data_IF_705817626503
#
_entry.id   IF_705817626503
#
_cell.length_a   1.000
_cell.length_b   1.000
_cell.length_c   1.000
_cell.angle_alpha   90.00
_cell.angle_beta   90.00
_cell.angle_gamma   90.00
#
_symmetry.space_group_name_H-M   'P 1'
#
loop_
_entity.id
_entity.type
_entity.pdbx_description
1 polymer ?
#
# COMPACT_ATOMS: atom_id res chain seq x y z
N UNK A 1 -57.00 11.68 -54.17
CA UNK A 1 -56.59 10.51 -53.55
C UNK A 1 -55.60 11.27 -52.81
N UNK A 2 -55.55 11.44 -50.92
CA UNK A 2 -54.48 11.38 -50.82
C UNK A 2 -54.12 10.54 -50.25
N UNK A 3 -52.62 9.76 -50.59
CA UNK A 3 -52.31 8.81 -50.04
C UNK A 3 -51.15 8.73 -49.05
N UNK A 4 -51.60 8.06 -47.95
CA UNK A 4 -51.06 8.50 -46.32
C UNK A 4 -49.90 7.37 -46.42
N UNK A 5 -48.39 7.77 -46.72
CA UNK A 5 -47.55 6.42 -46.84
C UNK A 5 -46.94 6.33 -45.29
N UNK A 6 -47.48 4.82 -44.91
CA UNK A 6 -47.05 4.89 -43.45
C UNK A 6 -45.71 4.61 -43.11
N UNK A 7 -44.40 4.98 -42.72
CA UNK A 7 -43.56 4.48 -42.61
C UNK A 7 -43.14 3.68 -41.25
N UNK A 8 -43.10 2.46 -41.04
CA UNK A 8 -42.56 1.63 -40.06
C UNK A 8 -41.55 1.20 -39.75
N UNK A 9 -40.51 2.19 -38.82
CA UNK A 9 -39.19 1.83 -38.56
C UNK A 9 -39.66 1.24 -37.42
N UNK A 10 -38.41 -0.16 -37.41
CA UNK A 10 -38.32 -1.21 -36.68
C UNK A 10 -36.66 -1.35 -36.08
N UNK A 11 -36.39 -0.87 -34.85
CA UNK A 11 -35.35 -0.62 -34.26
C UNK A 11 -34.62 -1.99 -33.62
N UNK A 12 -33.76 -2.21 -33.63
CA UNK A 12 -33.00 -3.45 -33.43
C UNK A 12 -31.67 -3.10 -32.65
N UNK A 13 -31.88 -3.50 -31.21
CA UNK A 13 -30.53 -3.43 -30.32
C UNK A 13 -29.45 -4.47 -30.43
N UNK A 14 -28.36 -3.79 -30.77
CA UNK A 14 -27.44 -5.34 -30.54
C UNK A 14 -26.68 -4.33 -29.10
N UNK A 15 -26.18 -5.60 -28.76
CA UNK A 15 -25.17 -5.85 -27.65
C UNK A 15 -23.66 -5.43 -27.97
N UNK A 16 -22.85 -4.82 -27.20
CA UNK A 16 -21.61 -4.29 -27.64
C UNK A 16 -20.55 -4.92 -26.71
N UNK A 17 -19.52 -5.19 -27.22
CA UNK A 17 -18.49 -6.21 -25.82
C UNK A 17 -18.03 -5.28 -25.30
N UNK A 18 -17.39 -5.61 -23.75
CA UNK A 18 -16.85 -4.82 -22.92
C UNK A 18 -15.61 -4.09 -23.61
N UNK A 19 -15.01 -4.66 -24.00
CA UNK A 19 -13.60 -4.71 -24.56
C UNK A 19 -13.56 -3.75 -25.96
N UNK A 20 -14.93 -3.31 -27.08
CA UNK A 20 -15.15 -2.25 -28.08
C UNK A 20 -15.79 -1.17 -27.31
N UNK A 21 -16.69 -1.42 -26.00
CA UNK A 21 -16.81 -0.12 -25.72
C UNK A 21 -15.58 0.71 -24.93
N UNK A 22 -14.81 -0.07 -23.94
CA UNK A 22 -13.34 0.49 -23.62
C UNK A 22 -12.40 0.92 -24.68
N UNK A 23 -12.82 0.33 -26.08
CA UNK A 23 -11.68 1.39 -27.03
C UNK A 23 -12.41 2.18 -27.35
N UNK A 24 -13.76 2.29 -27.95
CA UNK A 24 -14.89 3.19 -28.60
C UNK A 24 -15.05 4.55 -27.34
N UNK A 25 -14.71 4.47 -25.91
CA UNK A 25 -14.57 5.81 -24.92
C UNK A 25 -13.18 6.02 -24.93
N UNK A 26 -12.32 5.42 -25.48
CA UNK A 26 -10.97 6.47 -25.02
C UNK A 26 -11.04 6.80 -26.10
N UNK A 27 -10.68 6.03 -27.76
CA UNK A 27 -10.51 6.40 -29.10
C UNK A 27 -11.62 7.17 -29.53
N UNK A 28 -12.95 7.63 -28.66
CA UNK A 28 -13.91 8.50 -29.53
C UNK A 28 -14.18 7.68 -31.16
N UNK A 29 -13.77 6.38 -31.24
CA UNK A 29 -14.50 5.67 -32.65
C UNK A 29 -14.60 3.91 -32.41
N UNK A 30 -16.26 4.08 -32.60
CA UNK A 30 -16.54 2.22 -33.06
C UNK A 30 -16.87 2.12 -34.47
N UNK A 31 -16.06 1.22 -34.72
CA UNK A 31 -15.88 0.37 -35.74
C UNK A 31 -15.42 1.64 -36.75
N UNK A 32 -14.40 1.90 -36.84
CA UNK A 32 -14.10 3.44 -37.72
C UNK A 32 -14.69 4.35 -38.22
N UNK A 33 -16.01 4.27 -37.37
CA UNK A 33 -16.79 5.61 -37.41
C UNK A 33 -16.80 6.71 -36.46
N UNK A 34 -16.43 7.81 -36.94
CA UNK A 34 -16.08 9.41 -35.50
C UNK A 34 -17.53 9.25 -34.37
N UNK A 35 -17.16 9.50 -33.43
CA UNK A 35 -18.20 9.38 -32.63
C UNK A 35 -18.13 10.94 -32.18
N UNK A 36 -19.01 11.79 -32.32
CA UNK A 36 -19.33 13.34 -32.43
C UNK A 36 -20.26 13.66 -30.96
N UNK A 37 -19.59 14.58 -30.20
CA UNK A 37 -20.49 14.61 -29.13
C UNK A 37 -21.54 16.15 -29.56
N UNK A 38 -22.62 15.40 -29.01
CA UNK A 38 -24.06 16.09 -29.55
C UNK A 38 -24.82 16.72 -27.79
N UNK A 39 -24.16 16.63 -26.66
CA UNK A 39 -24.70 17.03 -25.48
C UNK A 39 -23.32 16.37 -24.58
N UNK A 40 -22.98 17.51 -23.46
CA UNK A 40 -22.00 17.04 -22.94
C UNK A 40 -21.85 15.85 -22.41
N UNK A 41 -20.87 15.43 -22.61
CA UNK A 41 -20.79 13.59 -22.39
C UNK A 41 -21.81 12.72 -23.06
N UNK A 42 -21.96 13.33 -23.68
CA UNK A 42 -23.17 12.06 -24.95
C UNK A 42 -22.70 12.42 -26.16
N UNK A 43 -21.85 11.07 -27.02
CA UNK A 43 -21.41 11.19 -28.01
C UNK A 43 -22.11 10.10 -28.84
N UNK A 44 -22.15 10.23 -30.45
CA UNK A 44 -23.28 9.82 -31.14
C UNK A 44 -22.11 9.45 -32.21
N UNK A 45 -22.06 7.98 -32.88
CA UNK A 45 -21.82 8.10 -34.57
C UNK A 45 -22.43 8.23 -35.23
N UNK A 46 -22.30 9.26 -36.48
CA UNK A 46 -22.80 9.70 -37.59
C UNK A 46 -23.64 8.42 -38.06
N UNK A 47 -25.20 8.46 -38.26
CA UNK A 47 -26.34 7.47 -38.44
C UNK A 47 -25.73 6.82 -40.21
N UNK A 48 -25.42 8.03 -40.94
CA UNK A 48 -25.75 7.60 -42.46
C UNK A 48 -23.57 7.20 -43.44
N UNK A 49 -23.23 6.62 -43.00
CA UNK A 49 -22.06 6.34 -43.70
C UNK A 49 -22.15 6.35 -45.62
N UNK A 50 -23.12 5.28 -45.22
CA UNK A 50 -23.08 4.80 -47.03
C UNK A 50 -23.79 4.02 -48.41
N UNK A 51 -25.66 3.94 -47.70
CA UNK A 51 -26.80 3.43 -48.34
C UNK A 51 -27.67 4.39 -48.99
N UNK A 52 -27.63 5.91 -48.60
CA UNK A 52 -28.43 6.78 -48.79
C UNK A 52 -27.78 7.11 -50.46
N UNK A 53 -26.28 6.87 -50.24
CA UNK A 53 -25.39 7.69 -51.54
C UNK A 53 -25.44 6.59 -52.69
N UNK A 54 -25.58 5.61 -52.74
CA UNK A 54 -25.90 4.43 -53.59
C UNK A 54 -27.08 3.97 -54.44
N UNK A 55 -28.30 4.20 -53.70
CA UNK A 55 -29.13 4.06 -54.14
C UNK A 55 -30.18 5.01 -55.33
N UNK A 56 -29.62 4.57 -56.74
CA UNK A 56 -30.07 5.25 -57.84
C UNK A 56 -31.52 5.28 -57.51
N UNK A 57 -32.08 6.41 -58.22
CA UNK A 57 -33.57 6.59 -58.20
C UNK A 57 -34.45 5.64 -59.00
N UNK A 58 -34.07 4.77 -59.36
CA UNK A 58 -34.87 3.64 -60.48
C UNK A 58 -35.31 2.19 -59.66
N UNK A 59 -35.07 2.06 -59.07
CA UNK A 59 -35.39 0.49 -58.21
C UNK A 59 -35.95 0.96 -56.73
N UNK A 60 -37.53 0.93 -56.56
CA UNK A 60 -38.03 1.41 -55.05
C UNK A 60 -37.51 0.26 -54.04
N UNK A 61 -36.58 0.14 -53.32
CA UNK A 61 -36.12 -0.27 -52.62
C UNK A 61 -36.69 0.56 -51.32
N UNK A 62 -37.54 0.90 -50.58
CA UNK A 62 -38.28 1.54 -49.29
C UNK A 62 -37.20 1.00 -48.01
N UNK A 63 -36.38 0.39 -48.22
CA UNK A 63 -36.17 -0.51 -46.57
C UNK A 63 -34.62 -0.24 -46.38
N UNK A 64 -33.94 0.37 -45.79
CA UNK A 64 -32.89 0.83 -45.01
C UNK A 64 -32.01 0.35 -43.95
N UNK A 65 -31.34 -0.14 -44.09
CA UNK A 65 -31.16 -0.71 -42.35
C UNK A 65 -29.69 0.24 -42.06
N UNK A 66 -30.10 1.42 -40.84
CA UNK A 66 -29.06 2.00 -40.43
C UNK A 66 -28.69 2.06 -39.42
N UNK A 67 -27.21 2.39 -39.06
CA UNK A 67 -26.85 1.40 -37.22
C UNK A 67 -26.45 3.01 -36.74
N UNK A 68 -26.75 3.11 -35.40
CA UNK A 68 -26.29 4.37 -34.70
C UNK A 68 -25.81 3.61 -33.05
N UNK A 69 -24.58 4.16 -32.87
CA UNK A 69 -24.24 4.07 -31.70
C UNK A 69 -24.25 5.27 -30.63
N UNK A 70 -24.62 5.37 -29.13
CA UNK A 70 -24.65 6.22 -28.15
C UNK A 70 -23.83 5.57 -27.20
N UNK A 71 -22.76 6.35 -26.88
CA UNK A 71 -22.18 6.40 -25.63
C UNK A 71 -22.59 7.34 -24.60
N UNK A 72 -22.65 7.56 -23.42
CA UNK A 72 -22.37 8.34 -22.63
C UNK A 72 -21.96 8.47 -21.59
N UNK A 73 -20.81 9.38 -21.07
CA UNK A 73 -19.54 9.03 -20.18
C UNK A 73 -20.05 9.98 -18.56
N UNK A 74 -19.96 9.29 -17.89
CA UNK A 74 -20.41 10.16 -16.27
C UNK A 74 -19.26 9.76 -15.42
N UNK A 75 -19.79 10.06 -14.31
CA UNK A 75 -18.98 9.58 -13.16
C UNK A 75 -19.55 8.32 -11.94
N UNK A 76 -18.60 7.87 -11.53
CA UNK A 76 -18.64 6.31 -11.06
C UNK A 76 -18.21 6.48 -9.60
N UNK A 77 -18.58 6.14 -8.72
CA UNK A 77 -18.01 6.23 -6.84
C UNK A 77 -18.20 5.19 -6.41
N UNK A 78 -17.77 4.76 -5.35
CA UNK A 78 -17.87 3.49 -4.08
C UNK A 78 -17.62 4.20 -2.85
N UNK A 79 -18.43 4.01 -1.60
CA UNK A 79 -18.32 4.33 -0.32
C UNK A 79 -17.90 3.42 0.07
N UNK A 80 -18.13 2.14 -0.05
CA UNK A 80 -17.33 1.19 0.85
C UNK A 80 -16.75 0.26 -0.10
N UNK A 81 -16.03 0.29 -1.00
CA UNK A 81 -15.47 -0.59 -1.99
C UNK A 81 -16.23 -1.51 -2.57
N UNK A 82 -17.79 -2.03 -2.38
CA UNK A 82 -18.56 -3.23 -2.94
C UNK A 82 -19.34 -2.02 -3.81
N UNK A 83 -20.43 -1.19 -3.61
CA UNK A 83 -21.79 -0.86 -3.93
C UNK A 83 -21.25 0.17 -4.79
N UNK A 84 -21.42 0.33 -5.92
CA UNK A 84 -21.60 1.55 -6.79
C UNK A 84 -22.54 2.43 -7.19
N UNK A 85 -21.93 3.99 -7.27
CA UNK A 85 -23.40 4.93 -7.34
C UNK A 85 -22.89 5.80 -8.66
N UNK A 86 -23.60 5.45 -9.67
CA UNK A 86 -23.23 6.30 -10.71
C UNK A 86 -23.79 7.29 -10.95
N UNK A 87 -23.82 8.57 -11.82
CA UNK A 87 -24.84 9.57 -12.57
C UNK A 87 -25.47 9.01 -14.17
N UNK A 88 -25.03 7.82 -14.60
CA UNK A 88 -25.37 6.94 -15.38
C UNK A 88 -26.44 6.18 -15.32
N UNK A 89 -27.03 5.77 -14.08
CA UNK A 89 -27.68 4.88 -14.02
C UNK A 89 -27.86 4.07 -12.14
N UNK A 90 -29.07 3.29 -12.25
CA UNK A 90 -28.82 2.13 -11.10
C UNK A 90 -27.93 1.22 -11.50
N UNK A 91 -27.06 1.38 -10.34
CA UNK A 91 -25.95 0.00 -10.01
C UNK A 91 -26.04 -0.54 -8.76
N UNK A 92 -26.70 -0.52 -8.19
CA UNK A 92 -27.34 -1.26 -6.88
C UNK A 92 -27.10 -2.96 -6.92
N UNK A 93 -27.58 -3.44 -8.31
CA UNK A 93 -27.61 -4.91 -8.02
C UNK A 93 -25.82 -5.18 -8.50
N UNK A 94 -24.54 -4.14 -8.87
CA UNK A 94 -23.42 -4.53 -8.99
C UNK A 94 -22.44 -4.27 -8.58
N UNK A 95 -21.17 -4.77 -8.22
CA UNK A 95 -20.18 -5.22 -7.89
C UNK A 95 -19.60 -4.04 -8.48
N UNK A 96 -18.61 -2.78 -7.61
CA UNK A 96 -18.29 -2.10 -7.79
C UNK A 96 -16.62 -2.99 -8.66
N UNK A 97 -16.01 -3.65 -7.81
CA UNK A 97 -14.84 -4.37 -8.56
C UNK A 97 -15.02 -5.32 -9.82
N UNK A 98 -16.40 -5.61 -10.28
CA UNK A 98 -16.68 -6.43 -11.40
C UNK A 98 -15.94 -5.20 -12.83
N UNK A 99 -16.11 -3.79 -12.22
CA UNK A 99 -15.55 -2.64 -13.50
C UNK A 99 -16.66 -2.77 -14.98
N UNK A 100 -17.86 -3.15 -14.66
CA UNK A 100 -19.37 -3.60 -15.75
C UNK A 100 -20.28 -3.90 -14.68
N UNK A 101 -21.32 -3.13 -15.21
CA UNK A 101 -22.92 -3.33 -14.83
C UNK A 101 -23.64 -3.72 -16.05
N UNK A 102 -24.17 -4.51 -16.22
CA UNK A 102 -25.14 -4.79 -17.18
C UNK A 102 -26.53 -5.49 -16.82
N UNK A 103 -27.50 -4.38 -17.64
CA UNK A 103 -29.02 -4.84 -17.94
C UNK A 103 -29.54 -4.90 -18.72
N UNK A 104 -30.57 -5.74 -18.94
CA UNK A 104 -31.39 -5.60 -20.15
C UNK A 104 -31.18 -4.57 -21.00
N UNK A 105 -30.93 -3.22 -20.78
CA UNK A 105 -31.24 -1.99 -21.55
C UNK A 105 -30.26 -1.16 -21.39
N UNK A 106 -28.64 -1.31 -20.85
CA UNK A 106 -27.61 -0.72 -20.84
C UNK A 106 -26.71 -1.54 -19.93
N UNK A 107 -25.34 -0.98 -20.25
CA UNK A 107 -23.93 -1.58 -20.14
C UNK A 107 -23.40 -0.56 -19.71
N UNK A 108 -22.95 -0.38 -18.61
CA UNK A 108 -22.24 0.24 -18.06
C UNK A 108 -20.92 -0.04 -17.75
N UNK A 109 -20.01 0.37 -18.35
CA UNK A 109 -18.22 0.20 -18.18
C UNK A 109 -17.47 1.01 -17.48
N UNK A 110 -16.52 0.72 -16.48
CA UNK A 110 -15.53 2.12 -15.65
C UNK A 110 -14.08 0.85 -15.76
N UNK A 111 -13.03 1.69 -15.13
CA UNK A 111 -11.63 0.60 -15.09
C UNK A 111 -11.79 0.66 -13.38
N UNK A 112 -11.60 -0.77 -12.85
CA UNK A 112 -11.77 -1.30 -12.22
C UNK A 112 -10.17 -1.02 -11.03
N UNK A 113 -10.76 0.11 -10.16
CA UNK A 113 -9.78 0.52 -9.24
C UNK A 113 -9.08 -0.79 -7.58
N UNK A 114 -8.18 -1.17 -7.31
CA UNK A 114 -8.08 -1.97 -6.20
C UNK A 114 -9.30 -1.26 -5.08
N UNK A 115 -10.24 -1.79 -4.59
CA UNK A 115 -11.34 -1.80 -3.79
C UNK A 115 -10.46 -2.08 -2.54
N UNK A 116 -10.05 -1.30 -1.85
CA UNK A 116 -9.91 -0.90 -0.67
C UNK A 116 -10.84 0.18 0.24
N UNK A 117 -11.32 -0.35 1.42
CA UNK A 117 -12.57 0.06 2.22
C UNK A 117 -11.63 1.36 2.77
N UNK A 118 -12.22 2.20 2.59
CA UNK A 118 -11.57 3.33 3.12
C UNK A 118 -11.20 3.44 4.54
N UNK A 119 -10.16 3.16 5.34
CA UNK A 119 -10.11 3.57 6.84
C UNK A 119 -10.66 4.47 7.54
N UNK A 120 -11.60 4.24 8.13
CA UNK A 120 -12.40 5.20 9.16
C UNK A 120 -11.77 5.94 9.89
N UNK A 121 -10.76 5.52 10.05
CA UNK A 121 -9.96 6.24 11.50
C UNK A 121 -9.05 6.80 10.67
N UNK A 122 -8.05 8.23 11.27
CA UNK A 122 -7.15 9.16 11.06
C UNK A 122 -6.60 8.90 12.48
N UNK A 123 -5.00 8.59 11.58
CA UNK A 123 -3.89 8.64 12.68
C UNK A 123 -3.88 10.11 13.44
N UNK A 124 -3.87 9.77 14.79
CA UNK A 124 -3.85 10.95 15.67
C UNK A 124 -2.37 11.36 15.80
N UNK A 125 -2.24 10.15 16.99
CA UNK A 125 -0.59 10.33 17.35
C UNK A 125 0.37 9.25 17.69
N UNK A 126 1.34 8.90 17.96
CA UNK A 126 2.51 7.95 18.60
C UNK A 126 2.61 8.78 20.40
N UNK A 127 2.24 7.78 21.25
CA UNK A 127 2.25 7.93 22.50
C UNK A 127 2.99 6.98 23.10
N UNK A 128 3.50 7.03 24.30
CA UNK A 128 3.25 5.93 25.79
C UNK A 128 1.79 5.74 26.33
N UNK A 129 1.96 4.42 26.52
CA UNK A 129 0.07 3.76 27.43
C UNK A 129 0.88 3.18 28.55
N UNK A 130 0.06 2.75 29.41
CA UNK A 130 0.67 2.40 30.56
C UNK A 130 -1.05 1.43 30.37
N UNK A 131 -0.45 0.31 30.45
CA UNK A 131 -1.49 -0.74 30.22
C UNK A 131 -1.54 -1.76 30.98
N UNK A 132 -2.66 -2.33 31.77
CA UNK A 132 -3.36 -3.68 32.89
C UNK A 132 -3.98 -4.10 32.12
N UNK A 133 -4.42 -5.18 32.60
CA UNK A 133 -5.06 -6.29 31.54
C UNK A 133 -6.45 -6.06 30.86
N UNK A 134 -7.27 -5.28 31.35
CA UNK A 134 -8.72 -4.23 30.59
C UNK A 134 -8.63 -3.24 30.25
N UNK A 135 -7.43 -2.46 30.77
CA UNK A 135 -7.65 -0.64 30.77
C UNK A 135 -6.10 -0.03 30.01
N UNK A 136 -6.24 0.79 29.35
CA UNK A 136 -5.35 1.60 28.60
C UNK A 136 -5.25 3.27 29.60
N UNK A 137 -3.94 3.82 29.52
CA UNK A 137 -4.13 5.23 29.83
C UNK A 137 -2.85 5.59 28.96
N UNK A 138 -3.43 6.58 28.12
CA UNK A 138 -2.65 7.29 27.53
C UNK A 138 -2.44 8.62 27.85
N UNK A 139 -1.20 9.00 28.80
CA UNK A 139 -1.61 10.48 29.46
C UNK A 139 -0.99 11.26 28.59
N UNK A 140 -0.25 11.71 27.87
CA UNK A 140 -0.19 12.51 26.77
C UNK A 140 -1.86 12.82 25.66
N UNK A 141 -2.80 12.17 26.30
CA UNK A 141 -4.15 12.11 25.61
C UNK A 141 -5.12 12.28 26.62
N UNK A 142 -4.76 12.17 28.04
CA UNK A 142 -5.48 12.62 28.99
C UNK A 142 -6.83 11.56 29.11
N UNK A 143 -6.38 10.22 27.98
CA UNK A 143 -7.38 9.31 27.99
C UNK A 143 -7.10 7.90 28.88
N UNK A 144 -8.19 7.78 29.45
CA UNK A 144 -7.96 6.31 30.25
C UNK A 144 -9.02 5.12 30.35
N UNK A 145 -8.99 4.69 28.84
CA UNK A 145 -10.10 3.76 28.03
C UNK A 145 -10.32 2.29 28.96
N UNK A 146 -11.30 1.63 28.69
CA UNK A 146 -10.81 -0.20 28.52
C UNK A 146 -10.85 -0.93 27.54
N UNK A 147 -10.51 -1.64 27.08
CA UNK A 147 -10.51 -2.87 26.07
C UNK A 147 -12.33 -2.72 25.68
N UNK A 148 -12.20 -2.94 24.39
CA UNK A 148 -13.33 -3.59 24.03
C UNK A 148 -12.86 -4.84 23.54
N UNK A 149 -14.15 -5.63 24.18
CA UNK A 149 -13.71 -7.20 24.15
C UNK A 149 -14.68 -7.78 22.74
N UNK A 150 -15.80 -6.85 21.87
CA UNK A 150 -16.20 -7.32 21.22
C UNK A 150 -15.11 -7.22 19.95
N UNK A 151 -14.82 -8.79 19.51
CA UNK A 151 -13.99 -8.83 18.30
C UNK A 151 -15.13 -8.69 17.32
N UNK A 152 -16.09 -8.56 16.78
CA UNK A 152 -17.02 -8.20 15.65
C UNK A 152 -16.68 -6.24 15.65
N UNK A 153 -16.55 -5.90 16.64
CA UNK A 153 -16.71 -4.79 16.42
C UNK A 153 -15.30 -4.10 16.36
N UNK A 154 -14.33 -4.89 16.47
CA UNK A 154 -12.88 -4.52 16.56
C UNK A 154 -12.86 -4.85 14.85
N UNK A 155 -13.16 -6.23 14.57
CA UNK A 155 -12.83 -6.63 13.32
C UNK A 155 -13.88 -5.12 12.00
N UNK A 156 -14.56 -4.66 12.59
CA UNK A 156 -15.17 -4.08 11.46
C UNK A 156 -14.52 -2.41 11.91
N UNK A 157 -14.14 -1.83 12.94
CA UNK A 157 -13.46 -0.74 12.98
C UNK A 157 -12.11 -0.80 12.46
N UNK A 158 -11.40 -2.08 12.37
CA UNK A 158 -10.14 -2.40 11.67
C UNK A 158 -10.12 -2.49 10.46
N UNK A 159 -11.49 -2.59 9.87
CA UNK A 159 -11.55 -3.10 8.31
C UNK A 159 -11.23 -1.84 7.28
N UNK A 160 -10.19 -2.11 6.23
CA UNK A 160 -9.92 -0.77 5.57
C UNK A 160 -8.70 -0.18 6.45
N UNK A 161 -8.33 -0.10 7.54
CA UNK A 161 -7.46 0.24 8.08
C UNK A 161 -5.89 -0.48 8.24
N UNK A 162 -4.47 -0.70 8.26
CA UNK A 162 -3.81 -1.18 7.81
C UNK A 162 -3.37 -0.62 9.33
N UNK A 163 -3.66 -1.87 9.60
CA UNK A 163 -3.09 -1.68 11.57
C UNK A 163 -3.09 -3.04 11.71
N UNK A 164 -1.60 -3.57 12.29
CA UNK A 164 -1.91 -4.93 12.14
C UNK A 164 -2.05 -5.70 13.33
N UNK A 165 -1.88 -4.96 14.60
CA UNK A 165 -2.97 -5.93 15.68
C UNK A 165 -3.64 -4.72 16.74
N UNK A 166 -4.56 -4.11 16.07
CA UNK A 166 -5.34 -3.62 16.18
C UNK A 166 -6.20 -3.92 17.75
N UNK A 167 -6.70 -2.61 18.66
CA UNK A 167 -7.14 -2.68 19.54
C UNK A 167 -8.03 -1.36 19.57
N UNK A 168 -9.47 -2.28 19.81
CA UNK A 168 -10.51 -0.85 20.07
C UNK A 168 -10.70 -0.58 21.58
N UNK A 169 -10.51 0.48 22.14
CA UNK A 169 -11.27 1.14 22.87
C UNK A 169 -12.69 1.34 23.40
N UNK A 170 -13.13 1.42 24.40
CA UNK A 170 -14.75 1.44 24.77
C UNK A 170 -15.04 3.04 24.73
N UNK A 171 -14.49 4.33 24.18
CA UNK A 171 -14.46 5.40 24.13
C UNK A 171 -14.16 6.02 22.70
N UNK A 172 -13.84 4.30 22.06
CA UNK A 172 -14.34 4.69 20.60
C UNK A 172 -12.65 4.39 19.42
N UNK A 173 -11.46 4.58 20.53
CA UNK A 173 -10.37 4.85 19.39
C UNK A 173 -9.62 3.30 19.03
N UNK A 174 -8.89 3.45 17.99
CA UNK A 174 -8.44 2.33 17.55
C UNK A 174 -6.94 2.15 17.62
N UNK A 175 -6.02 1.18 18.39
CA UNK A 175 -5.02 1.84 19.04
C UNK A 175 -3.83 0.10 18.38
N UNK A 176 -2.73 0.49 17.72
CA UNK A 176 -1.76 -0.11 17.65
C UNK A 176 -1.39 -0.29 18.37
N UNK A 177 -0.18 -1.78 19.15
CA UNK A 177 1.41 -1.94 19.68
C UNK A 177 2.21 -2.24 18.50
N UNK A 178 2.69 -1.33 18.02
CA UNK A 178 3.60 -2.13 16.45
C UNK A 178 4.88 -2.55 16.96
N UNK A 179 5.38 -2.75 18.41
CA UNK A 179 6.21 -3.87 18.88
C UNK A 179 5.86 -4.92 19.43
N UNK A 180 4.77 -4.85 19.51
CA UNK A 180 3.98 -6.37 20.30
C UNK A 180 4.17 -7.65 19.39
N UNK A 181 4.42 -8.67 19.35
CA UNK A 181 4.30 -9.39 18.46
C UNK A 181 2.79 -9.86 18.06
N UNK A 182 2.52 -10.19 17.01
CA UNK A 182 1.32 -10.54 16.60
C UNK A 182 0.07 -11.53 17.21
N UNK A 183 1.11 -12.35 17.69
CA UNK A 183 0.57 -13.58 18.82
C UNK A 183 0.17 -13.77 20.24
N UNK A 184 -1.10 -13.33 20.76
CA UNK A 184 -1.02 -13.18 22.17
C UNK A 184 -1.68 -12.09 22.35
N UNK A 185 -2.42 -11.65 23.88
CA UNK A 185 -3.38 -10.70 24.19
C UNK A 185 -2.06 -9.43 25.16
N UNK A 186 -1.99 -8.45 24.21
CA UNK A 186 -0.38 -7.23 24.41
C UNK A 186 -0.99 -7.21 26.48
N UNK A 187 -2.33 -6.90 26.85
CA UNK A 187 -2.49 -7.04 28.04
C UNK A 187 -2.15 -8.38 28.76
N UNK A 188 -2.02 -9.46 28.18
CA UNK A 188 -2.19 -10.66 29.37
C UNK A 188 -0.57 -10.86 28.98
N UNK A 189 0.31 -10.40 28.52
CA UNK A 189 1.72 -10.31 28.51
C UNK A 189 2.40 -9.65 29.44
N UNK A 190 1.43 -8.79 30.62
CA UNK A 190 2.36 -7.43 31.39
C UNK A 190 2.12 -8.52 32.67
N UNK A 191 1.05 -9.63 33.14
CA UNK A 191 0.72 -10.01 34.21
C UNK A 191 1.52 -10.87 35.12
N UNK A 192 2.47 -11.57 34.67
CA UNK A 192 3.64 -12.51 34.81
C UNK A 192 3.93 -12.10 35.59
N UNK A 193 3.70 -11.34 36.96
CA UNK A 193 4.74 -10.76 38.21
C UNK A 193 5.09 -11.57 39.16
N UNK A 194 5.36 -13.47 39.27
CA UNK A 194 5.83 -14.17 39.82
C UNK A 194 6.90 -15.00 39.02
N UNK A 195 8.13 -14.22 39.35
CA UNK A 195 9.89 -14.35 39.29
C UNK A 195 9.74 -15.89 39.20
N UNK A 196 9.50 -16.93 40.19
CA UNK A 196 9.38 -18.01 40.21
C UNK A 196 8.65 -19.29 39.13
N UNK A 197 7.64 -18.35 38.32
CA UNK A 197 7.00 -19.05 37.22
C UNK A 197 7.58 -18.68 36.07
N UNK A 198 8.65 -17.65 35.51
CA UNK A 198 9.19 -17.32 34.42
C UNK A 198 9.41 -18.58 33.78
N UNK A 199 8.26 -19.23 33.00
CA UNK A 199 8.63 -19.89 32.05
C UNK A 199 8.71 -19.01 31.05
N UNK A 200 9.89 -19.18 30.21
CA UNK A 200 10.57 -18.08 28.94
C UNK A 200 10.11 -17.94 28.12
N UNK A 201 8.66 -18.35 27.83
CA UNK A 201 8.05 -18.72 26.37
C UNK A 201 7.05 -18.00 25.45
N UNK A 202 6.98 -16.34 26.53
CA UNK A 202 5.44 -15.55 26.06
C UNK A 202 6.22 -14.24 25.59
N UNK A 203 7.62 -13.63 26.57
CA UNK A 203 8.10 -12.67 26.50
C UNK A 203 9.54 -13.19 26.07
N UNK A 204 9.66 -13.62 24.97
CA UNK A 204 11.59 -13.65 23.67
C UNK A 204 11.89 -12.49 23.73
N UNK A 205 12.15 -11.68 24.64
CA UNK A 205 13.26 -10.77 24.25
C UNK A 205 14.43 -11.41 23.07
N UNK A 206 14.14 -10.70 22.02
CA UNK A 206 15.01 -10.35 20.31
C UNK A 206 16.29 -10.88 21.17
N UNK A 207 17.25 -11.74 20.87
CA UNK A 207 18.64 -11.52 21.30
C UNK A 207 19.11 -10.24 20.58
N UNK A 208 19.40 -9.33 21.37
CA UNK A 208 19.96 -7.99 21.24
C UNK A 208 21.69 -8.61 20.28
N UNK A 209 21.25 -7.61 18.76
CA UNK A 209 22.71 -7.38 18.11
C UNK A 209 23.74 -6.63 18.60
N UNK A 210 25.11 -7.16 18.42
CA UNK A 210 26.04 -6.23 18.97
C UNK A 210 27.03 -6.17 18.06
N UNK A 211 26.79 -4.59 17.43
CA UNK A 211 27.61 -4.38 16.10
C UNK A 211 29.22 -4.12 16.79
N UNK A 212 30.26 -4.45 15.58
CA UNK A 212 31.92 -3.81 16.33
C UNK A 212 32.06 -3.01 15.37
N UNK A 213 33.37 -2.42 16.16
CA UNK A 213 34.06 -1.00 14.69
C UNK A 213 35.51 -1.46 15.29
N UNK A 214 36.24 -1.52 14.27
CA UNK A 214 37.88 -1.24 14.44
C UNK A 214 38.22 0.42 14.95
N UNK A 215 38.83 -0.04 16.21
CA UNK A 215 39.37 1.73 16.57
C UNK A 215 41.01 1.39 16.13
N UNK A 216 41.80 2.46 16.70
CA UNK A 216 43.10 2.41 16.22
C UNK A 216 43.96 1.49 17.29
N UNK A 217 44.95 0.72 16.47
CA UNK A 217 46.03 -0.14 17.27
C UNK A 217 45.23 -1.53 17.59
N UNK A 218 44.29 -1.87 16.99
CA UNK A 218 43.65 -3.01 17.06
C UNK A 218 42.32 -3.46 18.24
N UNK A 219 41.93 -2.46 18.89
CA UNK A 219 41.19 -2.02 19.54
C UNK A 219 39.56 -1.70 19.23
N UNK A 220 38.78 -2.77 19.48
CA UNK A 220 37.16 -3.28 19.04
C UNK A 220 36.89 -2.05 19.89
N UNK A 221 35.61 -1.24 19.42
CA UNK A 221 34.46 -0.89 19.75
C UNK A 221 33.37 -1.72 19.61
N UNK A 222 32.18 -1.95 20.73
CA UNK A 222 31.16 -2.55 20.64
C UNK A 222 30.10 -1.39 20.73
N UNK A 223 29.16 -1.55 20.27
CA UNK A 223 27.41 -0.99 20.44
C UNK A 223 26.67 -1.88 19.96
N UNK A 224 25.29 -1.60 20.60
CA UNK A 224 23.95 -2.48 20.85
C UNK A 224 23.25 -2.04 19.11
N UNK A 225 22.52 -2.64 18.45
CA UNK A 225 22.57 -2.83 17.29
C UNK A 225 20.53 -2.66 17.56
N UNK A 226 20.70 -3.58 18.67
CA UNK A 226 19.17 -3.71 19.09
C UNK A 226 18.02 -4.98 19.01
N UNK A 227 16.95 -5.18 18.93
CA UNK A 227 16.70 -6.41 18.27
C UNK A 227 15.58 -6.35 17.06
N UNK A 228 15.52 -7.48 16.71
CA UNK A 228 14.43 -7.84 15.42
C UNK A 228 13.43 -6.94 15.51
N UNK A 229 12.65 -6.55 14.63
CA UNK A 229 11.45 -6.20 14.76
C UNK A 229 10.72 -7.53 15.16
N UNK A 230 9.72 -7.68 16.40
CA UNK A 230 8.57 -8.93 16.19
C UNK A 230 7.52 -9.54 15.07
N UNK A 231 7.73 -8.10 14.02
CA UNK A 231 6.76 -8.64 13.21
C UNK A 231 7.79 -8.61 11.57
N UNK A 232 8.39 -9.47 11.01
CA UNK A 232 8.86 -8.95 9.49
C UNK A 232 8.04 -7.70 8.36
N UNK A 233 8.68 -7.52 8.18
CA UNK A 233 8.17 -6.01 7.25
C UNK A 233 7.59 -6.27 6.43
N UNK A 234 7.56 -7.37 5.74
CA UNK A 234 6.60 -7.91 4.57
C UNK A 234 5.24 -8.33 5.03
N UNK A 235 5.14 -8.81 5.79
CA UNK A 235 4.24 -9.32 7.11
C UNK A 235 3.25 -7.90 7.35
N UNK A 236 3.81 -6.88 7.87
CA UNK A 236 3.77 -5.89 8.01
C UNK A 236 3.07 -5.00 7.03
N UNK A 237 3.84 -4.80 6.03
CA UNK A 237 3.11 -3.60 4.49
C UNK A 237 2.05 -4.53 3.86
N UNK A 238 2.23 -5.26 3.59
CA UNK A 238 0.99 -6.37 2.87
C UNK A 238 0.12 -8.01 3.66
N UNK A 239 0.13 -7.72 4.56
CA UNK A 239 -0.70 -8.73 5.52
C UNK A 239 -0.05 -10.56 4.84
N UNK A 240 1.20 -10.72 4.52
CA UNK A 240 1.38 -12.08 3.88
C UNK A 240 2.60 -12.64 4.68
N UNK A 241 2.43 -14.07 4.78
CA UNK A 241 3.09 -14.83 5.41
C UNK A 241 4.67 -15.06 5.12
N UNK A 242 4.52 -14.66 3.81
CA UNK A 242 6.41 -15.41 3.26
C UNK A 242 6.29 -14.03 2.13
N UNK A 243 7.49 -13.82 2.41
CA UNK A 243 7.80 -12.46 1.12
C UNK A 243 7.87 -13.31 -0.19
N UNK A 244 7.77 -14.20 -0.57
CA UNK A 244 7.22 -15.13 -2.10
C UNK A 244 5.82 -14.71 -2.92
N UNK A 245 5.13 -14.33 -1.21
CA UNK A 245 3.46 -13.96 -1.34
C UNK A 245 3.24 -12.58 -2.08
N UNK A 246 4.30 -12.15 -1.73
CA UNK A 246 4.41 -10.25 -1.78
C UNK A 246 4.60 -10.09 -3.70
N UNK A 247 3.42 -9.33 -4.33
CA UNK A 247 3.65 -8.93 -5.75
C UNK A 247 4.77 -8.50 -6.19
N UNK A 248 4.99 -8.29 -7.53
CA UNK A 248 6.40 -7.93 -8.00
C UNK A 248 5.99 -6.72 -8.07
N UNK A 249 7.34 -5.56 -8.19
CA UNK A 249 6.79 -4.11 -7.59
C UNK A 249 7.18 -3.32 -9.17
N UNK A 250 6.59 -2.30 -9.26
CA UNK A 250 7.34 -1.48 -10.11
C UNK A 250 8.35 -0.43 -10.38
N UNK A 251 9.11 -0.36 -11.44
CA UNK A 251 10.09 0.67 -10.58
C UNK A 251 9.94 1.71 -12.17
N UNK A 252 9.83 2.95 -11.61
CA UNK A 252 9.74 3.73 -10.18
C UNK A 252 8.90 2.76 -9.31
N UNK A 253 8.71 2.66 -8.00
CA UNK A 253 8.06 2.42 -7.09
C UNK A 253 6.52 3.00 -7.26
N UNK A 254 5.69 2.61 -7.18
CA UNK A 254 4.20 3.14 -7.20
C UNK A 254 3.10 3.29 -6.54
N UNK A 255 3.90 1.82 -5.51
CA UNK A 255 2.80 1.04 -4.05
C UNK A 255 3.13 2.34 -3.30
N UNK A 256 1.54 2.73 -2.59
CA UNK A 256 1.27 3.47 -1.31
C UNK A 256 1.42 2.95 -0.09
N UNK A 257 1.96 1.73 0.31
CA UNK A 257 2.30 1.13 1.19
C UNK A 257 3.99 1.07 1.37
N UNK A 258 4.65 0.85 0.11
CA UNK A 258 6.30 1.14 0.20
C UNK A 258 6.53 2.90 0.59
N UNK A 259 5.89 3.71 -0.51
CA UNK A 259 6.07 5.46 -0.97
C UNK A 259 5.83 5.83 0.41
N UNK A 260 4.76 5.50 1.64
CA UNK A 260 4.35 5.70 2.92
C UNK A 260 5.93 5.49 3.68
N UNK A 261 6.45 4.62 3.52
CA UNK A 261 7.40 4.26 4.43
C UNK A 261 8.73 4.76 4.38
N UNK A 262 8.76 4.88 2.77
CA UNK A 262 10.34 5.38 2.24
C UNK A 262 9.81 6.99 2.51
N UNK A 263 8.68 7.85 2.49
CA UNK A 263 9.10 9.24 3.08
C UNK A 263 8.74 9.27 4.67
N UNK A 264 7.72 8.24 5.38
CA UNK A 264 8.08 8.30 7.21
C UNK A 264 9.32 8.02 7.09
N UNK A 265 10.34 7.52 6.72
CA UNK A 265 11.76 6.83 7.49
C UNK A 265 12.56 7.66 6.28
N UNK A 266 12.41 8.69 5.71
CA UNK A 266 13.68 9.10 4.79
C UNK A 266 14.47 8.27 4.37
N UNK A 267 13.92 7.68 3.38
CA UNK A 267 14.64 6.46 2.64
C UNK A 267 15.42 6.89 1.21
N UNK A 268 16.45 7.25 1.27
CA UNK A 268 16.84 8.08 0.34
C UNK A 268 17.91 6.93 -0.75
N UNK A 269 17.47 7.28 -2.28
CA UNK A 269 17.84 6.84 -3.17
C UNK A 269 19.23 6.29 -3.44
N UNK A 270 20.08 6.83 -2.49
CA UNK A 270 21.60 6.34 -2.71
C UNK A 270 21.52 5.27 -1.55
N UNK A 271 20.68 5.02 -0.57
CA UNK A 271 20.27 3.90 -0.18
C UNK A 271 20.00 2.82 -0.71
N UNK A 272 19.50 2.98 -1.72
CA UNK A 272 18.64 2.06 -2.53
C UNK A 272 19.85 1.47 -3.85
N UNK A 273 20.13 2.15 -4.12
CA UNK A 273 21.51 2.23 -5.13
C UNK A 273 22.62 1.73 -4.41
N UNK A 274 22.54 1.82 -3.07
CA UNK A 274 24.14 0.97 -2.89
C UNK A 274 23.73 -0.43 -2.21
N UNK A 275 23.03 -0.65 -1.51
CA UNK A 275 22.43 -1.67 -1.50
C UNK A 275 22.45 -2.29 -2.79
N UNK A 276 21.56 -2.32 -3.75
CA UNK A 276 21.83 -2.59 -5.10
C UNK A 276 23.37 -2.72 -6.07
N UNK A 277 23.68 -1.99 -5.11
CA UNK A 277 25.61 -1.78 -5.68
C UNK A 277 26.35 -3.04 -5.38
N UNK A 278 26.25 -3.27 -3.97
CA UNK A 278 27.34 -4.18 -3.22
C UNK A 278 26.92 -5.59 -2.62
N UNK A 279 25.73 -5.75 -3.06
CA UNK A 279 25.02 -6.50 -2.63
C UNK A 279 24.00 -7.45 -3.65
N UNK A 280 25.25 -8.91 -4.53
CA UNK A 280 25.05 -9.46 -5.37
C UNK A 280 24.00 -10.61 -5.70
N UNK A 281 23.81 -11.00 -4.40
CA UNK A 281 22.69 -12.33 -3.56
C UNK A 281 21.32 -11.74 -3.86
N UNK A 282 21.10 -10.06 -3.42
CA UNK A 282 19.81 -9.35 -3.07
C UNK A 282 19.52 -9.18 -4.88
N UNK A 283 20.58 -9.03 -5.62
CA UNK A 283 20.36 -8.98 -7.16
C UNK A 283 19.75 -9.70 -7.69
N UNK A 284 20.28 -11.00 -7.46
CA UNK A 284 19.93 -12.45 -8.01
C UNK A 284 18.78 -12.91 -7.45
N UNK A 285 17.81 -12.19 -6.07
CA UNK A 285 16.70 -12.94 -6.07
C UNK A 285 15.55 -12.56 -6.61
N UNK A 286 14.54 -13.58 -6.49
CA UNK A 286 13.60 -13.95 -7.94
C UNK A 286 12.70 -12.41 -7.39
N UNK A 287 12.52 -11.32 -6.65
CA UNK A 287 11.85 -10.20 -6.22
C UNK A 287 12.99 -9.15 -5.64
N UNK A 288 14.00 -8.90 -6.81
CA UNK A 288 14.99 -8.43 -6.06
C UNK A 288 14.70 -6.59 -5.70
N UNK A 289 13.90 -6.00 -6.83
CA UNK A 289 13.58 -4.64 -6.78
C UNK A 289 13.05 -4.31 -5.65
N UNK A 290 11.93 -5.72 -4.74
CA UNK A 290 11.12 -5.68 -3.68
C UNK A 290 11.91 -5.99 -2.34
N UNK A 291 13.55 -6.63 -2.39
CA UNK A 291 13.80 -7.22 -1.50
C UNK A 291 14.63 -6.08 -0.90
N UNK A 292 15.23 -5.50 -2.05
CA UNK A 292 16.36 -4.29 -1.88
C UNK A 292 15.53 -3.19 -0.91
N UNK A 293 14.33 -2.91 -1.52
CA UNK A 293 13.50 -2.09 -1.10
C UNK A 293 13.14 -2.16 0.54
N UNK A 294 12.91 -3.23 0.78
CA UNK A 294 11.96 -3.65 2.15
C UNK A 294 13.35 -3.50 3.00
N UNK A 295 14.52 -3.86 2.13
CA UNK A 295 15.82 -3.70 3.23
C UNK A 295 16.40 -2.47 3.48
N UNK A 296 15.72 -1.59 2.46
CA UNK A 296 16.12 0.09 2.68
C UNK A 296 15.67 0.51 3.61
N UNK A 297 14.06 0.14 3.70
CA UNK A 297 13.21 1.06 4.58
C UNK A 297 13.35 -0.09 5.77
N UNK A 298 13.48 -0.91 6.05
CA UNK A 298 14.29 -1.22 7.67
C UNK A 298 15.39 -0.78 8.34
N UNK A 299 16.70 -0.76 7.09
CA UNK A 299 18.18 -0.03 7.43
C UNK A 299 17.44 1.27 8.26
N UNK A 300 16.22 2.28 7.76
CA UNK A 300 15.98 3.15 7.92
C UNK A 300 15.33 3.59 9.35
N UNK A 301 14.40 2.31 9.17
CA UNK A 301 13.75 2.51 10.52
C UNK A 301 14.36 1.74 11.55
N UNK A 302 15.51 0.75 11.64
CA UNK A 302 16.18 0.47 12.72
C UNK A 302 17.38 1.40 13.22
N UNK A 303 17.77 2.21 11.88
CA UNK A 303 18.74 3.66 11.98
C UNK A 303 17.73 4.78 13.03
N UNK A 304 16.30 5.05 12.67
CA UNK A 304 15.25 6.04 13.42
C UNK A 304 15.31 5.32 14.59
N UNK A 305 14.87 4.14 15.21
CA UNK A 305 15.21 3.63 16.70
C UNK A 305 16.31 3.61 17.10
N UNK A 306 17.49 3.39 16.32
CA UNK A 306 18.53 3.64 17.51
C UNK A 306 19.16 4.78 17.35
N UNK A 307 18.45 5.94 16.72
CA UNK A 307 18.91 7.60 16.91
C UNK A 307 18.07 7.95 17.77
N UNK A 308 16.83 7.15 18.23
CA UNK A 308 16.31 7.66 19.45
C UNK A 308 16.82 7.01 20.35
N UNK A 309 17.40 5.96 20.55
CA UNK A 309 18.04 5.33 22.09
C UNK A 309 19.33 5.93 22.31
N UNK A 310 20.19 6.55 21.37
CA UNK A 310 21.12 7.35 21.59
C UNK A 310 20.61 8.94 21.93
N UNK A 311 19.57 9.29 21.89
CA UNK A 311 18.96 10.71 22.45
C UNK A 311 18.73 10.20 24.09
N UNK A 312 18.26 9.05 24.06
CA UNK A 312 17.62 9.31 25.81
C UNK A 312 18.72 8.79 26.43
N UNK A 313 20.15 8.65 26.05
CA UNK A 313 21.76 8.00 27.16
C UNK A 313 21.62 9.95 27.89
N UNK A 314 21.62 9.44 29.09
CA UNK A 314 21.95 10.81 30.06
C UNK A 314 23.62 11.15 30.03
N UNK A 315 24.31 9.76 29.77
CA UNK A 315 25.56 9.92 29.87
C UNK A 315 26.39 10.51 28.63
N UNK A 316 27.55 10.83 28.70
CA UNK A 316 28.38 11.11 27.19
C UNK A 316 28.31 9.53 26.36
N UNK A 317 27.99 10.04 25.60
CA UNK A 317 27.81 8.63 24.70
C UNK A 317 29.39 7.73 24.39
N UNK A 318 29.52 6.84 24.42
CA UNK A 318 31.16 6.32 24.03
C UNK A 318 31.49 6.03 22.65
N UNK A 319 32.59 6.03 22.31
CA UNK A 319 33.08 5.40 20.96
C UNK A 319 32.53 4.91 20.30
N UNK A 320 31.61 3.72 20.32
CA UNK A 320 31.10 2.77 19.42
C UNK A 320 29.58 3.33 19.20
N UNK A 321 29.14 4.33 20.45
CA UNK A 321 27.73 4.82 20.02
C UNK A 321 28.44 5.87 18.93
N UNK A 322 29.32 6.63 19.38
CA UNK A 322 29.18 7.68 17.94
C UNK A 322 29.51 7.55 16.80
N UNK A 323 30.18 6.47 16.85
CA UNK A 323 30.40 5.55 15.13
C UNK A 323 29.25 5.04 14.68
N UNK A 324 27.94 4.70 15.92
CA UNK A 324 26.80 4.30 15.42
C UNK A 324 26.33 5.10 14.66
N UNK A 325 26.01 6.26 15.88
CA UNK A 325 25.15 7.70 15.49
C UNK A 325 25.43 8.25 14.24
N UNK A 326 27.14 8.01 13.85
CA UNK A 326 27.44 8.62 12.44
C UNK A 326 27.26 7.40 11.56
N UNK A 327 27.01 6.65 11.46
CA UNK A 327 26.91 5.80 10.40
C UNK A 327 24.96 5.47 9.97
N UNK A 328 23.99 6.06 10.82
CA UNK A 328 23.20 6.23 10.97
C UNK A 328 22.58 7.73 10.56
N UNK A 329 23.35 8.70 10.40
CA UNK A 329 23.05 9.58 10.16
C UNK A 329 23.65 9.76 8.50
N UNK A 330 24.75 9.12 8.28
CA UNK A 330 25.45 8.89 6.69
C UNK A 330 23.99 7.81 6.01
N UNK A 331 23.33 7.11 6.58
CA UNK A 331 22.06 6.44 6.03
C UNK A 331 23.04 5.10 5.19
N UNK A 332 24.55 4.77 6.20
CA UNK A 332 24.97 3.41 5.89
C UNK A 332 24.29 2.38 5.88
N UNK A 333 24.21 1.51 4.60
CA UNK A 333 23.32 0.56 4.30
C UNK A 333 23.83 -0.67 4.84
N UNK A 334 24.77 -0.79 5.49
CA UNK A 334 25.31 -2.37 6.13
C UNK A 334 25.34 -2.15 7.54
N UNK A 335 25.13 -1.34 8.13
CA UNK A 335 24.91 -1.10 9.76
C UNK A 335 24.02 -1.99 10.30
N UNK A 336 22.87 -2.45 9.58
CA UNK A 336 22.30 -3.39 10.78
C UNK A 336 22.12 -5.16 9.96
N UNK A 337 22.95 -5.30 9.41
CA UNK A 337 23.34 -6.56 8.00
C UNK A 337 22.92 -7.33 9.07
N UNK A 338 22.95 -7.38 10.54
CA UNK A 338 22.91 -8.59 11.25
C UNK A 338 21.47 -8.83 11.72
N UNK A 339 20.62 -7.75 12.02
CA UNK A 339 19.31 -7.60 11.89
C UNK A 339 18.43 -8.00 10.77
N UNK A 340 19.00 -7.38 9.82
CA UNK A 340 18.62 -8.18 8.13
C UNK A 340 18.60 -9.49 7.78
N UNK A 341 20.02 -9.95 8.01
CA UNK A 341 20.17 -11.48 7.73
C UNK A 341 19.02 -12.30 8.75
N UNK A 342 18.43 -12.09 9.82
CA UNK A 342 18.05 -12.85 10.85
C UNK A 342 16.37 -12.95 9.99
N UNK A 343 16.30 -11.51 9.23
CA UNK A 343 14.40 -11.24 8.88
C UNK A 343 14.54 -12.08 7.56
N UNK A 344 14.94 -11.50 6.77
CA UNK A 344 15.51 -11.70 5.06
C UNK A 344 16.34 -12.75 4.68
N UNK A 345 17.48 -13.52 5.66
CA UNK A 345 18.17 -14.42 4.98
C UNK A 345 19.46 -13.53 4.81
N UNK A 346 20.59 -14.22 4.97
CA UNK A 346 22.17 -14.01 4.95
C UNK A 346 22.00 -13.21 3.74
N UNK A 347 22.69 -11.87 3.84
CA UNK A 347 23.22 -11.46 2.54
C UNK A 347 24.86 -10.54 2.70
N UNK A 348 25.75 -11.21 1.99
CA UNK A 348 27.43 -10.57 2.24
C UNK A 348 27.55 -9.35 0.84
N UNK A 349 28.18 -8.30 1.59
CA UNK A 349 28.33 -7.03 0.96
C UNK A 349 30.00 -7.72 -0.09
N UNK A 350 29.93 -7.28 -1.32
CA UNK A 350 30.91 -6.87 -2.38
C UNK A 350 31.62 -6.01 -2.51
N UNK A 351 32.50 -5.61 -1.58
CA UNK A 351 32.81 -4.31 -1.85
C UNK A 351 34.00 -4.23 -3.02
N UNK A 352 34.82 -5.62 -3.68
CA UNK A 352 35.48 -5.72 -4.33
C UNK A 352 35.30 -5.46 -5.87
N UNK A 353 34.46 -6.08 -6.10
CA UNK A 353 33.19 -6.30 -7.42
C UNK A 353 31.70 -5.26 -7.01
N UNK A 354 31.80 -4.05 -7.24
CA UNK A 354 30.79 -3.59 -7.12
C UNK A 354 30.11 -3.62 -8.42
N UNK A 355 28.73 -3.74 -8.69
CA UNK A 355 28.30 -3.73 -9.57
C UNK A 355 26.87 -2.54 -10.08
N UNK A 356 27.41 -2.05 -11.19
CA UNK A 356 26.99 -0.80 -11.71
C UNK A 356 26.26 -0.40 -12.69
N UNK A 357 25.88 -2.19 -13.02
CA UNK A 357 24.85 -1.58 -14.60
C UNK A 357 23.57 -2.12 -14.18
N UNK A 358 23.26 -3.20 -12.84
CA UNK A 358 21.90 -3.19 -12.27
C UNK A 358 21.09 -2.04 -11.97
N UNK A 359 20.02 -1.91 -12.67
CA UNK A 359 19.28 -0.29 -12.25
C UNK A 359 18.56 -0.94 -10.64
N UNK A 360 18.54 -0.23 -9.96
CA UNK A 360 18.15 0.03 -8.61
C UNK A 360 16.60 0.15 -8.56
N UNK A 361 16.08 0.05 -7.34
CA UNK A 361 14.85 0.26 -7.28
C UNK A 361 14.61 2.16 -7.18
N UNK A 362 13.66 2.63 -7.73
CA UNK A 362 13.71 4.34 -7.69
C UNK A 362 12.25 4.51 -7.51
N UNK A 363 11.73 5.89 -7.10
CA UNK A 363 10.95 6.52 -6.96
C UNK A 363 10.47 7.97 -6.98
N UNK A 364 9.97 8.43 -7.65
CA UNK A 364 9.37 10.10 -8.02
C UNK A 364 9.37 10.61 -6.52
N UNK A 365 10.33 11.83 -6.51
CA UNK A 365 10.09 12.83 -5.60
C UNK A 365 8.54 13.15 -5.55
N UNK A 366 7.71 13.70 -6.65
CA UNK A 366 6.39 13.55 -6.68
C UNK A 366 5.34 12.72 -6.09
N UNK A 367 5.43 11.62 -6.06
CA UNK A 367 4.71 10.72 -5.11
C UNK A 367 4.98 10.30 -4.09
N UNK A 368 6.19 11.26 -3.31
CA UNK A 368 6.26 11.01 -1.46
C UNK A 368 5.31 12.19 -1.13
N UNK A 369 4.64 12.95 -2.13
CA UNK A 369 4.14 14.40 -1.29
C UNK A 369 3.06 14.39 -0.87
N UNK A 370 2.20 13.20 -0.85
CA UNK A 370 1.01 12.80 -0.15
C UNK A 370 1.57 12.09 0.92
N UNK A 371 2.87 11.84 1.40
CA UNK A 371 3.37 11.23 2.39
C UNK A 371 4.26 12.05 3.54
N UNK A 372 4.33 13.07 3.00
CA UNK A 372 5.41 14.50 3.52
C UNK A 372 5.41 14.51 5.15
N UNK A 373 6.09 14.76 6.21
CA UNK A 373 5.73 14.94 7.42
C UNK A 373 5.38 13.75 8.02
N UNK A 374 5.18 12.45 7.78
CA UNK A 374 4.97 11.65 8.86
C UNK A 374 6.22 11.49 9.48
N UNK A 375 5.87 11.17 10.76
CA UNK A 375 7.18 11.06 11.35
C UNK A 375 7.44 9.38 11.83
N UNK A 376 8.32 8.87 11.57
CA UNK A 376 8.98 7.68 12.21
C UNK A 376 7.92 7.32 13.73
N UNK A 377 7.72 6.26 13.22
CA UNK A 377 6.72 5.74 14.38
C UNK A 377 7.67 5.53 15.57
N UNK A 378 7.52 6.33 16.86
CA UNK A 378 8.35 6.67 18.16
C UNK A 378 8.25 4.96 18.73
N UNK A 379 9.92 4.82 18.81
CA UNK A 379 9.64 3.22 18.87
C UNK A 379 10.92 3.46 20.25
N UNK A 380 9.91 2.41 21.52
CA UNK A 380 10.41 2.71 22.80
C UNK A 380 11.74 1.64 22.78
N UNK A 381 12.82 2.39 22.75
CA UNK A 381 13.58 1.69 23.74
C UNK A 381 13.38 1.19 25.07
N UNK A 382 13.20 0.00 25.46
CA UNK A 382 12.64 -0.25 26.49
C UNK A 382 14.11 -0.56 27.16
N UNK A 383 14.35 0.93 28.06
CA UNK A 383 15.10 0.65 29.23
C UNK A 383 14.92 0.36 30.50
N UNK A 384 15.36 -1.21 30.73
CA UNK A 384 15.03 -1.63 32.01
C UNK A 384 16.47 -1.64 32.42
#
# INVERSE_FOLDING_TARGET
>A
MLATHYHKCMFFRWEVSQKEYRRASISKKFREMELKEISPGIFRSDAIPDVAARQTRFCGTNQFKTFEFTMEIGQIATIDGHHAVSSLGDLEACNFGAGVCQNESTTIVWQTVENRKECQYRFLQTSQAIISQNEIAIEEMGIFPKFDNDLRRLQNAAEGCFVHHPYLTDDGYLIEFFEAPLTGWVPDMHVDADPSRRNPRTWNRGRREIGETRGPGELVFQFDLGENFTTPIWKKLFGVNKLSEVPEITNPISEPVLLREISRYNVTPLMLTNRARFYSQERKSPNSLLLITLKAICIAQYGARQREALKQIKTQLTKGEITLKNWIERKDVNVFNELLDREFGRSLPDFINPDNTFVPPSFLPESLKSYEGLQPERMYLRNF
#
